data_IF_452180324319
#
_entry.id   IF_452180324319
#
_cell.length_a   1.000
_cell.length_b   1.000
_cell.length_c   1.000
_cell.angle_alpha   90.00
_cell.angle_beta   90.00
_cell.angle_gamma   90.00
#
_symmetry.space_group_name_H-M   'P 1'
#
loop_
_entity.id
_entity.type
_entity.pdbx_description
1 polymer ?
#
# COMPACT_ATOMS: atom_id res chain seq x y z
N UNK A 1 -19.61 -17.88 7.08
CA UNK A 1 -18.45 -18.66 7.10
C UNK A 1 -16.76 -17.60 7.38
N UNK A 2 -16.38 -17.40 7.71
CA UNK A 2 -15.34 -16.91 7.69
C UNK A 2 -13.83 -17.96 7.02
N UNK A 3 -13.52 -17.17 5.79
CA UNK A 3 -12.47 -17.98 4.92
C UNK A 3 -11.22 -17.01 5.27
N UNK A 4 -10.78 -17.72 6.10
CA UNK A 4 -9.40 -17.49 6.24
C UNK A 4 -8.22 -18.53 5.87
N UNK A 5 -8.09 -17.94 4.89
CA UNK A 5 -6.90 -18.41 3.71
C UNK A 5 -6.04 -18.23 4.43
N UNK A 6 -4.92 -19.73 4.39
CA UNK A 6 -3.41 -19.13 4.42
C UNK A 6 -2.48 -19.02 3.46
N UNK A 7 -3.10 -18.07 2.23
CA UNK A 7 -2.32 -17.89 1.05
C UNK A 7 -1.45 -16.97 0.86
N UNK A 8 -1.34 -15.92 1.53
CA UNK A 8 -0.36 -15.10 1.34
C UNK A 8 1.06 -15.22 1.32
N UNK A 9 1.76 -16.56 1.42
CA UNK A 9 3.04 -16.87 1.95
C UNK A 9 3.30 -17.16 0.37
N UNK A 10 2.67 -17.76 -0.78
CA UNK A 10 3.17 -18.01 -2.18
C UNK A 10 3.06 -17.34 -3.07
N UNK A 11 2.32 -16.14 -3.10
CA UNK A 11 1.73 -15.31 -4.35
C UNK A 11 3.43 -14.83 -4.11
N UNK A 12 3.54 -14.53 -2.83
CA UNK A 12 4.69 -13.24 -2.79
C UNK A 12 6.27 -13.47 -3.57
N UNK A 13 6.25 -15.40 -3.48
CA UNK A 13 7.74 -15.56 -4.12
C UNK A 13 7.69 -15.24 -6.10
N UNK A 14 6.73 -14.83 -6.54
CA UNK A 14 6.53 -14.76 -8.15
C UNK A 14 6.16 -13.52 -8.29
N UNK A 15 5.81 -12.55 -7.62
CA UNK A 15 5.49 -11.01 -7.56
C UNK A 15 6.89 -10.55 -8.31
N UNK A 16 6.84 -9.34 -9.56
CA UNK A 16 8.14 -9.04 -9.95
C UNK A 16 9.11 -8.71 -9.32
N UNK A 17 10.29 -9.00 -9.44
CA UNK A 17 11.86 -8.65 -8.65
C UNK A 17 12.05 -7.41 -7.87
N UNK A 18 11.00 -6.33 -8.24
CA UNK A 18 11.39 -4.84 -7.73
C UNK A 18 10.71 -4.91 -6.65
N UNK A 19 9.94 -5.82 -6.42
CA UNK A 19 8.96 -5.19 -5.34
C UNK A 19 9.45 -5.54 -4.11
N UNK A 20 10.59 -4.58 -3.57
CA UNK A 20 10.83 -4.46 -2.03
C UNK A 20 10.21 -4.05 -1.57
N UNK A 21 9.85 -4.83 -0.48
CA UNK A 21 9.12 -5.02 0.84
C UNK A 21 8.92 -4.42 2.10
N UNK A 22 8.31 -2.97 1.60
CA UNK A 22 8.45 -2.06 3.04
C UNK A 22 8.02 -2.47 4.29
N UNK A 23 8.83 -2.55 5.15
CA UNK A 23 8.43 -3.17 6.50
C UNK A 23 7.34 -1.62 7.34
N UNK A 24 7.04 -1.78 7.39
CA UNK A 24 6.34 -0.48 8.21
C UNK A 24 5.61 -0.65 9.54
N UNK A 25 6.00 0.16 10.63
CA UNK A 25 5.74 0.21 11.75
C UNK A 25 4.17 -0.30 11.87
N UNK A 26 3.67 -0.86 12.98
CA UNK A 26 2.03 -0.52 13.29
C UNK A 26 1.46 0.32 13.68
N UNK A 27 0.54 0.90 12.97
CA UNK A 27 -0.36 2.24 13.36
C UNK A 27 -1.28 1.33 14.56
N UNK A 28 -0.79 2.36 15.56
CA UNK A 28 -1.20 1.64 17.37
C UNK A 28 -2.46 1.96 17.87
N UNK A 29 -3.58 1.47 18.69
CA UNK A 29 -2.65 0.69 19.79
C UNK A 29 -3.40 -0.62 20.66
N UNK A 30 -2.40 -1.05 21.01
CA UNK A 30 -2.93 -2.36 21.73
C UNK A 30 -2.70 -3.75 21.14
N UNK A 31 -1.65 -4.39 20.93
CA UNK A 31 -1.50 -6.06 20.90
C UNK A 31 -0.89 -6.53 19.89
N UNK A 32 -0.27 -5.90 18.86
CA UNK A 32 0.70 -6.46 18.27
C UNK A 32 1.79 -5.71 18.17
N UNK A 33 2.71 -5.80 18.49
CA UNK A 33 4.53 -5.11 18.66
C UNK A 33 5.23 -6.15 17.39
N UNK A 34 4.88 -5.67 16.38
CA UNK A 34 5.57 -6.20 14.83
C UNK A 34 5.49 -5.61 14.00
N UNK A 35 6.63 -5.63 12.94
CA UNK A 35 7.00 -5.33 11.35
C UNK A 35 5.65 -6.03 10.37
N UNK A 36 4.56 -4.96 10.25
CA UNK A 36 3.83 -5.61 9.07
C UNK A 36 5.07 -5.32 7.89
N UNK A 37 4.82 -6.24 7.32
CA UNK A 37 5.79 -6.07 5.77
C UNK A 37 4.60 -6.15 4.58
N UNK A 38 4.40 -5.11 3.94
CA UNK A 38 3.77 -4.40 2.75
C UNK A 38 4.76 -4.82 1.45
N UNK A 39 4.47 -6.20 1.24
CA UNK A 39 5.36 -6.56 -0.03
C UNK A 39 4.58 -5.65 -1.72
N UNK A 40 3.66 -5.28 -2.12
CA UNK A 40 2.64 -4.93 -2.81
C UNK A 40 2.47 -3.82 -2.41
N UNK A 41 3.51 -3.18 -1.89
CA UNK A 41 2.66 -1.36 -1.67
C UNK A 41 3.58 -0.80 -3.02
N UNK A 42 4.36 -0.82 -3.50
CA UNK A 42 4.90 -0.22 -4.66
C UNK A 42 4.81 -0.89 -6.13
N UNK A 43 3.77 -2.03 -6.36
CA UNK A 43 3.32 -2.66 -7.18
C UNK A 43 1.97 -2.12 -7.84
N UNK A 44 2.15 -1.41 -9.05
CA UNK A 44 0.66 -1.40 -9.33
C UNK A 44 -0.95 -2.05 -9.82
N UNK A 45 -1.93 -1.20 -9.26
CA UNK A 45 -3.22 -2.24 -9.51
C UNK A 45 -3.30 -2.94 -11.07
N UNK A 46 -2.95 -2.43 -12.25
CA UNK A 46 -2.50 -2.47 -13.40
C UNK A 46 -1.40 -4.24 -13.54
N UNK A 47 -0.41 -4.40 -13.02
CA UNK A 47 0.29 -5.23 -13.07
C UNK A 47 -0.08 -6.30 -12.69
N UNK A 48 -1.11 -6.29 -11.10
CA UNK A 48 -1.59 -7.42 -10.62
C UNK A 48 -3.06 -7.69 -11.29
N UNK A 49 -3.48 -6.80 -12.30
CA UNK A 49 -4.58 -7.42 -12.97
C UNK A 49 -4.04 -8.24 -14.24
N UNK A 50 -3.14 -7.83 -15.02
CA UNK A 50 -2.18 -8.63 -15.60
C UNK A 50 -1.69 -9.41 -15.69
N UNK A 51 -1.06 -9.72 -14.22
CA UNK A 51 -0.65 -11.15 -13.60
C UNK A 51 -2.01 -12.30 -13.68
N UNK A 52 -3.41 -11.90 -13.15
CA UNK A 52 -3.95 -12.43 -12.89
C UNK A 52 -4.85 -13.27 -13.57
N UNK A 53 -4.38 -11.88 -14.63
CA UNK A 53 -5.36 -12.82 -16.19
C UNK A 53 -4.83 -13.69 -16.94
N UNK A 54 -3.35 -13.19 -16.86
CA UNK A 54 -2.43 -14.09 -17.70
C UNK A 54 -2.65 -15.63 -17.05
N UNK A 55 -3.12 -15.40 -15.87
CA UNK A 55 -2.73 -16.77 -15.16
C UNK A 55 -4.54 -17.23 -15.03
N UNK A 56 -4.75 -17.06 -16.00
CA UNK A 56 -6.62 -17.59 -15.74
C UNK A 56 -7.15 -17.32 -14.28
N UNK A 57 -6.74 -16.65 -12.87
CA UNK A 57 -7.34 -16.16 -12.12
C UNK A 57 -8.59 -15.29 -11.85
N UNK A 58 -9.66 -15.45 -11.17
CA UNK A 58 -10.72 -14.62 -11.04
C UNK A 58 -9.95 -14.44 -9.84
N UNK A 59 -9.95 -12.84 -9.81
CA UNK A 59 -9.89 -11.98 -8.27
C UNK A 59 -11.61 -12.06 -7.74
N UNK A 60 -11.87 -12.83 -6.23
CA UNK A 60 -12.94 -12.26 -5.98
C UNK A 60 -12.80 -10.61 -5.80
N UNK A 61 -14.34 -9.75 -6.03
CA UNK A 61 -14.27 -8.59 -6.14
C UNK A 61 -15.33 -8.35 -4.70
N UNK A 62 -14.96 -7.83 -3.60
CA UNK A 62 -15.30 -7.50 -2.50
C UNK A 62 -16.48 -6.18 -2.59
N UNK A 63 -17.96 -6.30 -2.35
CA UNK A 63 -18.38 -5.32 -2.65
C UNK A 63 -18.24 -4.19 -1.92
N UNK A 64 -17.95 -3.97 -0.59
CA UNK A 64 -16.96 -2.84 0.65
C UNK A 64 -15.78 -2.08 -0.95
N UNK A 65 -15.31 -2.84 -1.41
CA UNK A 65 -14.87 -1.75 -2.39
C UNK A 65 -15.14 -0.73 -3.90
N UNK A 66 -16.80 -1.08 -3.41
CA UNK A 66 -17.52 -0.02 -5.00
C UNK A 66 -18.10 0.69 -3.76
N UNK A 67 -18.46 0.74 -2.88
CA UNK A 67 -19.19 1.57 -1.93
C UNK A 67 -18.44 3.26 -1.72
N UNK A 68 -19.29 3.83 -2.71
CA UNK A 68 -18.75 4.96 -2.12
C UNK A 68 -18.94 5.90 -0.87
N UNK A 69 -19.67 5.32 0.05
CA UNK A 69 -19.82 5.84 1.60
C UNK A 69 -18.42 5.99 1.86
N UNK A 70 -17.21 5.02 1.88
CA UNK A 70 -15.84 4.64 2.61
C UNK A 70 -14.92 6.58 1.93
N UNK A 71 -14.98 6.67 2.39
CA UNK A 71 -13.79 8.41 1.48
C UNK A 71 -12.75 7.75 0.80
N UNK A 72 -12.13 6.31 1.13
CA UNK A 72 -11.10 5.66 0.54
C UNK A 72 -12.00 4.98 -0.61
N UNK A 73 -12.76 4.98 -1.14
CA UNK A 73 -13.31 4.85 -2.41
C UNK A 73 -13.81 6.01 -3.21
N UNK A 74 -14.36 6.73 -2.50
CA UNK A 74 -14.46 8.05 -3.29
C UNK A 74 -13.05 8.46 -3.83
N UNK A 75 -12.20 8.76 -3.19
CA UNK A 75 -10.70 8.87 -3.34
C UNK A 75 -10.26 8.28 -4.71
N UNK A 76 -10.62 7.23 -4.58
CA UNK A 76 -9.69 6.55 -5.36
C UNK A 76 -10.69 6.31 -7.13
N UNK A 77 -11.94 6.41 -7.12
CA UNK A 77 -12.77 6.52 -7.82
C UNK A 77 -13.38 7.72 -8.48
N UNK A 78 -13.32 8.75 -7.91
CA UNK A 78 -13.83 10.34 -8.31
C UNK A 78 -12.66 10.98 -7.93
N UNK A 79 -11.77 11.52 -6.75
CA UNK A 79 -11.00 12.64 -6.87
C UNK A 79 -9.08 12.18 -7.79
N UNK A 80 -8.63 11.21 -7.50
CA UNK A 80 -7.49 10.54 -8.72
C UNK A 80 -7.94 10.62 -9.90
N UNK A 81 -9.30 9.89 -10.93
CA UNK A 81 -9.04 10.33 -12.19
C UNK A 81 -9.06 11.47 -12.69
N UNK A 82 -9.85 12.28 -12.16
CA UNK A 82 -10.19 13.88 -12.31
C UNK A 82 -8.37 14.72 -11.88
N UNK A 83 -7.59 14.31 -10.93
CA UNK A 83 -6.45 15.05 -10.86
C UNK A 83 -5.64 14.30 -11.93
N UNK A 84 -5.74 13.55 -12.17
CA UNK A 84 -5.08 12.56 -13.24
C UNK A 84 -4.82 13.23 -15.08
N UNK A 85 -6.63 13.52 -14.82
CA UNK A 85 -7.33 13.63 -16.18
C UNK A 85 -6.62 15.70 -16.12
N UNK A 86 -6.43 16.76 -14.87
CA UNK A 86 -5.68 18.05 -15.25
C UNK A 86 -4.66 17.69 -15.12
N UNK A 87 -3.48 16.51 -14.47
CA UNK A 87 -2.01 16.80 -14.95
C UNK A 87 -1.73 15.34 -14.74
N UNK A 88 -1.60 15.10 -15.95
CA UNK A 88 -0.89 13.43 -16.66
C UNK A 88 0.40 13.38 -15.40
N UNK A 89 -0.05 12.13 -14.69
CA UNK A 89 1.43 11.81 -14.04
C UNK A 89 1.23 12.06 -12.93
N UNK A 90 0.64 12.89 -12.13
CA UNK A 90 0.11 13.08 -11.01
C UNK A 90 0.53 12.29 -9.85
N UNK A 91 -0.68 11.33 -10.34
CA UNK A 91 -0.49 9.60 -9.44
C UNK A 91 1.09 8.81 -9.26
N UNK A 92 1.82 9.13 -9.98
CA UNK A 92 3.10 8.87 -9.86
C UNK A 92 3.82 9.38 -9.13
N UNK A 93 3.67 10.81 -9.19
CA UNK A 93 4.55 12.01 -7.95
C UNK A 93 4.27 12.07 -7.00
N UNK A 94 2.15 11.72 -6.42
CA UNK A 94 1.93 11.56 -5.21
C UNK A 94 2.68 10.50 -4.42
N UNK A 95 2.55 9.65 -5.19
CA UNK A 95 3.73 7.93 -5.02
C UNK A 95 5.47 8.15 -4.40
N UNK A 96 5.79 9.07 -5.55
CA UNK A 96 6.99 9.55 -5.00
C UNK A 96 7.51 10.57 -3.78
N UNK A 97 6.69 11.49 -3.68
CA UNK A 97 6.48 12.30 -2.69
C UNK A 97 5.92 11.51 -1.04
N UNK A 98 5.24 10.54 -1.47
CA UNK A 98 4.82 9.68 -0.27
C UNK A 98 6.14 8.42 -0.12
N UNK A 99 6.82 7.96 -0.63
CA UNK A 99 8.03 6.69 -0.43
C UNK A 99 9.05 8.38 0.32
N UNK A 100 8.99 9.37 -0.51
CA UNK A 100 10.01 10.52 0.51
C UNK A 100 9.77 10.98 1.68
N UNK A 101 8.35 11.41 1.98
CA UNK A 101 7.98 11.54 3.16
C UNK A 101 7.98 10.38 4.24
N UNK A 102 7.62 8.79 4.10
CA UNK A 102 7.94 7.61 4.35
C UNK A 102 9.64 7.63 5.05
N UNK A 103 10.42 7.56 4.16
CA UNK A 103 11.75 7.84 4.60
C UNK A 103 12.19 9.19 5.48
N UNK A 104 12.14 10.26 4.89
CA UNK A 104 11.72 11.38 6.19
C UNK A 104 11.68 10.94 7.44
N UNK A 105 10.32 10.37 7.70
CA UNK A 105 9.59 9.91 8.80
C UNK A 105 10.54 8.70 9.72
N UNK A 106 11.42 7.79 8.98
CA UNK A 106 12.20 6.68 9.00
C UNK A 106 13.09 7.70 9.72
N UNK A 107 13.66 8.33 9.35
CA UNK A 107 15.35 9.26 10.02
C UNK A 107 14.57 9.76 10.87
N UNK A 108 13.95 10.68 10.86
CA UNK A 108 13.04 11.72 12.33
C UNK A 108 12.78 10.27 13.23
N UNK A 109 12.08 9.10 13.50
CA UNK A 109 11.91 8.58 14.59
C UNK A 109 13.62 8.05 15.03
N UNK A 110 14.29 8.04 13.84
CA UNK A 110 16.00 7.34 14.79
C UNK A 110 16.82 8.47 15.46
N UNK A 111 16.05 9.11 14.55
CA UNK A 111 17.28 10.87 15.54
C UNK A 111 16.87 10.62 17.06
N UNK A 112 18.30 10.60 17.49
CA UNK A 112 18.61 10.15 19.23
C UNK A 112 17.67 11.66 19.52
N UNK A 113 16.85 11.10 20.86
CA UNK A 113 16.15 12.24 21.61
C UNK A 113 17.06 12.51 22.16
N UNK A 114 18.26 13.78 21.41
CA UNK A 114 19.19 14.55 22.68
C UNK A 114 18.51 15.92 22.97
N UNK A 115 17.40 15.71 24.13
CA UNK A 115 17.70 16.70 24.57
C UNK A 115 17.92 16.41 26.18
N UNK A 116 19.52 16.47 26.42
CA UNK A 116 19.95 16.05 27.63
C UNK A 116 19.78 17.61 28.15
N UNK A 117 18.61 17.99 29.13
CA UNK A 117 18.26 19.00 29.99
C UNK A 117 19.35 19.57 30.27
N UNK A 118 20.46 20.28 30.60
CA UNK A 118 21.31 20.74 31.49
C UNK A 118 21.15 20.73 33.15
#
# INVERSE_FOLDING_TARGET
>A
MRVCLPQTRAAIRRAPREARARRQRCPAPSGCRGHYVRPWLNVWRSDVREFLEERGITAYEDPANADTRFARVRARQLILPELERDRPGIVRKLHAAALTAARMQEAAEQAPTAVEVL
#
